data_IF_282685568405
#
_entry.id   IF_282685568405
#
_cell.length_a   1.000
_cell.length_b   1.000
_cell.length_c   1.000
_cell.angle_alpha   90.00
_cell.angle_beta   90.00
_cell.angle_gamma   90.00
#
_symmetry.space_group_name_H-M   'P 1'
#
loop_
_entity.id
_entity.type
_entity.pdbx_description
1 polymer ?
#
# COMPACT_ATOMS: atom_id res chain seq x y z
N UNK A 1 4.39 -10.82 -24.10
CA UNK A 1 3.85 -10.09 -22.66
C UNK A 1 4.04 -10.57 -21.49
N UNK A 2 4.97 -10.44 -20.52
CA UNK A 2 5.86 -10.91 -19.22
C UNK A 2 4.80 -10.66 -18.31
N UNK A 3 4.56 -11.66 -17.47
CA UNK A 3 3.43 -11.18 -15.77
C UNK A 3 3.79 -10.19 -15.28
N UNK A 4 5.15 -9.43 -15.64
CA UNK A 4 5.49 -8.51 -14.58
C UNK A 4 4.78 -7.30 -14.81
N UNK A 5 3.39 -7.04 -15.56
CA UNK A 5 2.84 -6.03 -15.82
C UNK A 5 1.87 -6.20 -14.93
N UNK A 6 1.57 -7.16 -14.14
CA UNK A 6 -0.16 -7.57 -13.18
C UNK A 6 0.51 -6.70 -11.66
N UNK A 7 1.12 -6.81 -11.24
CA UNK A 7 1.82 -5.66 -9.69
C UNK A 7 1.80 -4.51 -10.11
N UNK A 8 2.11 -4.04 -11.27
CA UNK A 8 2.60 -2.31 -11.83
C UNK A 8 1.41 -1.58 -12.18
N UNK A 9 0.36 -2.64 -13.20
CA UNK A 9 -0.54 -2.28 -13.54
C UNK A 9 -1.60 -1.48 -12.00
N UNK A 10 -1.57 -2.60 -11.11
CA UNK A 10 -2.64 -2.06 -10.02
C UNK A 10 -2.17 -0.86 -9.08
N UNK A 11 -0.68 -0.34 -9.09
CA UNK A 11 -0.78 1.12 -8.68
C UNK A 11 -1.00 2.64 -9.09
N UNK A 12 -1.14 2.33 -10.80
CA UNK A 12 -1.19 3.39 -11.53
C UNK A 12 -2.64 3.35 -11.99
N UNK A 13 -3.49 2.38 -11.48
CA UNK A 13 -5.14 2.77 -11.68
C UNK A 13 -5.70 3.39 -10.61
N UNK A 14 -5.04 3.71 -9.00
CA UNK A 14 -5.11 3.71 -7.90
C UNK A 14 -5.25 5.19 -8.39
N UNK A 15 -3.94 6.11 -8.50
CA UNK A 15 -4.20 7.49 -8.74
C UNK A 15 -5.18 8.08 -9.68
N UNK A 16 -5.47 7.41 -11.05
CA UNK A 16 -6.35 7.75 -11.63
C UNK A 16 -7.84 8.07 -11.49
N UNK A 17 -8.36 7.02 -10.55
CA UNK A 17 -9.56 6.64 -9.97
C UNK A 17 -9.99 7.86 -9.04
N UNK A 18 -8.88 8.67 -8.73
CA UNK A 18 -9.02 9.88 -7.68
C UNK A 18 -9.35 11.10 -8.30
N UNK A 19 -8.63 11.18 -9.19
CA UNK A 19 -8.49 12.83 -10.34
C UNK A 19 -9.62 13.07 -10.59
N UNK A 20 -10.75 12.32 -11.03
CA UNK A 20 -12.32 12.69 -11.50
C UNK A 20 -13.32 13.08 -10.56
N UNK A 21 -12.90 13.12 -9.32
CA UNK A 21 -14.11 13.67 -8.15
C UNK A 21 -13.93 14.26 -7.61
N UNK A 22 -14.05 15.49 -7.62
CA UNK A 22 -14.26 16.84 -6.43
C UNK A 22 -14.77 18.27 -7.51
N UNK A 23 -15.98 18.06 -6.89
CA UNK A 23 -17.02 19.50 -6.70
C UNK A 23 -17.92 19.29 -5.45
N UNK A 24 -17.74 19.52 -4.64
CA UNK A 24 -18.63 21.00 -3.21
C UNK A 24 -19.36 20.25 -2.10
N UNK A 25 -19.24 20.94 -1.34
CA UNK A 25 -20.07 20.96 0.06
C UNK A 25 -19.96 20.27 1.52
N UNK A 26 -20.42 21.28 2.46
CA UNK A 26 -20.08 20.97 3.63
C UNK A 26 -20.88 19.92 4.41
N UNK A 27 -20.48 19.55 5.42
CA UNK A 27 -20.86 19.60 6.67
C UNK A 27 -21.76 19.47 7.28
N UNK A 28 -22.19 18.61 8.46
CA UNK A 28 -22.20 18.21 9.95
C UNK A 28 -22.63 17.22 10.34
N UNK A 29 -22.15 16.90 11.65
CA UNK A 29 -21.89 15.93 12.22
C UNK A 29 -22.98 14.81 12.88
N UNK A 30 -22.66 14.01 13.35
CA UNK A 30 -23.45 13.22 14.02
C UNK A 30 -22.34 11.51 14.96
N UNK A 31 -23.14 11.42 16.21
CA UNK A 31 -22.28 10.84 17.45
C UNK A 31 -22.45 9.46 17.20
N UNK A 32 -21.86 8.28 17.55
CA UNK A 32 -21.65 7.08 17.82
C UNK A 32 -21.87 5.97 18.64
N UNK A 33 -22.53 4.80 18.59
CA UNK A 33 -22.82 4.29 19.88
C UNK A 33 -22.18 2.74 19.40
N UNK A 34 -21.60 2.64 20.28
CA UNK A 34 -20.53 1.15 20.30
C UNK A 34 -21.05 -0.13 20.79
N UNK A 35 -20.58 -1.10 20.67
CA UNK A 35 -20.24 -2.34 20.39
C UNK A 35 -19.64 -3.69 19.80
N UNK A 36 -18.62 -4.09 20.72
CA UNK A 36 -17.62 -4.92 21.40
C UNK A 36 -17.60 -6.14 20.08
N UNK A 37 -15.98 -6.41 19.98
CA UNK A 37 -15.74 -7.47 19.31
C UNK A 37 -15.31 -8.91 19.67
N UNK A 38 -15.42 -9.85 19.03
CA UNK A 38 -15.16 -11.29 19.92
C UNK A 38 -13.72 -11.92 18.91
N UNK A 39 -12.96 -12.63 20.08
CA UNK A 39 -11.57 -12.85 20.00
C UNK A 39 -11.67 -14.20 19.08
N UNK A 40 -10.75 -14.57 18.28
CA UNK A 40 -10.13 -15.65 17.30
C UNK A 40 -9.30 -16.73 18.12
N UNK A 41 -9.29 -17.95 17.61
CA UNK A 41 -8.47 -19.03 18.07
C UNK A 41 -7.72 -19.40 16.75
N UNK A 42 -6.89 -20.12 16.43
CA UNK A 42 -6.01 -20.88 15.44
C UNK A 42 -6.98 -22.52 15.75
N UNK A 43 -7.59 -22.58 14.59
CA UNK A 43 -7.76 -24.00 14.38
C UNK A 43 -7.21 -24.55 14.29
N UNK A 44 -6.47 -25.79 14.19
CA UNK A 44 -5.53 -26.75 13.65
C UNK A 44 -6.62 -27.70 12.70
N UNK A 45 -4.98 -27.77 11.38
CA UNK A 45 -6.11 -28.04 10.36
C UNK A 45 -6.05 -29.61 10.07
N UNK A 46 -6.78 -30.26 10.15
CA UNK A 46 -7.19 -31.78 9.84
C UNK A 46 -7.85 -31.34 8.42
N UNK A 47 -7.64 -32.68 7.72
CA UNK A 47 -8.35 -33.05 6.20
C UNK A 47 -9.02 -32.11 4.91
N UNK A 48 -8.52 -31.09 4.56
CA UNK A 48 -8.97 -30.78 2.96
C UNK A 48 -8.18 -31.79 2.16
N UNK A 49 -9.19 -32.05 1.51
CA UNK A 49 -9.51 -33.28 0.05
C UNK A 49 -8.60 -33.15 -0.90
N UNK A 50 -7.47 -33.10 -1.66
CA UNK A 50 -6.65 -33.11 -2.82
C UNK A 50 -7.49 -32.72 -3.75
N UNK A 51 -7.53 -31.22 -3.94
CA UNK A 51 -8.20 -31.27 -5.64
C UNK A 51 -6.57 -30.85 -6.54
N UNK A 52 -6.78 -32.04 -7.01
CA UNK A 52 -5.09 -32.04 -8.50
C UNK A 52 -5.87 -30.96 -9.01
N UNK A 53 -5.01 -29.81 -9.07
CA UNK A 53 -5.20 -29.06 -10.21
C UNK A 53 -4.06 -29.66 -11.23
N UNK A 54 -4.50 -29.61 -12.49
CA UNK A 54 -3.82 -30.25 -13.63
C UNK A 54 -3.04 -29.09 -14.60
N UNK A 55 -1.82 -29.23 -14.35
CA UNK A 55 -0.86 -28.24 -14.91
C UNK A 55 -0.80 -29.15 -17.02
N UNK A 56 -0.92 -28.71 -17.18
CA UNK A 56 -0.16 -28.52 -18.88
C UNK A 56 0.49 -28.86 -19.34
N UNK A 57 1.01 -30.47 -18.82
CA UNK A 57 2.57 -30.70 -19.62
C UNK A 57 2.68 -30.75 -21.39
N UNK A 58 3.91 -30.01 -21.41
CA UNK A 58 4.77 -30.33 -22.69
C UNK A 58 5.76 -28.53 -22.44
N UNK A 59 6.84 -28.98 -21.87
CA UNK A 59 8.21 -28.41 -22.11
C UNK A 59 9.08 -29.90 -21.90
N UNK A 60 8.99 -30.49 -22.99
CA UNK A 60 9.80 -31.59 -23.66
C UNK A 60 11.74 -31.09 -23.35
N UNK A 61 12.36 -30.99 -22.86
CA UNK A 61 13.91 -30.55 -23.01
C UNK A 61 14.45 -30.67 -24.37
N UNK A 62 14.24 -29.41 -24.66
CA UNK A 62 15.86 -29.01 -25.81
C UNK A 62 17.31 -28.37 -24.83
N UNK A 63 18.18 -29.23 -24.94
CA UNK A 63 19.33 -29.22 -24.19
C UNK A 63 20.16 -28.18 -25.19
N UNK A 64 20.35 -26.86 -24.74
CA UNK A 64 21.54 -26.22 -25.01
C UNK A 64 21.98 -25.88 -23.37
N UNK A 65 23.09 -26.02 -23.46
CA UNK A 65 23.97 -25.71 -22.09
C UNK A 65 24.78 -24.56 -22.05
N UNK A 66 24.14 -23.58 -21.27
CA UNK A 66 25.15 -22.02 -20.89
C UNK A 66 24.51 -21.47 -20.36
N UNK A 67 23.46 -21.84 -18.86
CA UNK A 67 22.82 -20.47 -17.86
C UNK A 67 23.69 -22.00 -16.67
N UNK A 68 24.56 -21.53 -15.92
CA UNK A 68 24.86 -21.66 -14.73
C UNK A 68 23.50 -21.63 -13.81
N UNK A 69 22.63 -22.47 -13.78
CA UNK A 69 21.36 -22.59 -13.15
C UNK A 69 21.80 -21.93 -11.51
N UNK A 70 21.73 -20.80 -11.23
CA UNK A 70 22.10 -20.18 -9.87
C UNK A 70 21.50 -21.64 -8.90
N UNK A 71 21.89 -22.45 -8.39
CA UNK A 71 20.97 -23.32 -7.06
C UNK A 71 21.26 -22.80 -6.12
N UNK A 72 20.45 -21.67 -5.91
CA UNK A 72 20.23 -21.54 -4.22
C UNK A 72 19.75 -22.60 -3.40
N UNK A 73 20.62 -22.80 -2.08
CA UNK A 73 20.12 -23.53 -1.07
C UNK A 73 18.40 -23.51 -0.75
N UNK A 74 17.63 -24.72 -0.36
CA UNK A 74 16.56 -24.39 0.44
C UNK A 74 16.39 -23.85 1.21
N UNK A 75 15.84 -22.76 2.14
CA UNK A 75 15.58 -22.43 3.39
C UNK A 75 14.37 -22.57 3.86
N UNK A 76 14.01 -22.66 4.90
CA UNK A 76 12.25 -23.34 5.50
C UNK A 76 12.25 -21.85 5.82
N UNK A 77 11.21 -21.54 5.90
CA UNK A 77 10.69 -20.39 6.15
C UNK A 77 10.91 -19.71 7.27
N UNK A 78 11.62 -20.08 8.42
CA UNK A 78 11.75 -19.29 9.65
C UNK A 78 13.26 -19.16 9.34
N UNK A 79 14.18 -19.75 8.80
CA UNK A 79 15.15 -19.03 7.81
C UNK A 79 15.47 -17.41 7.48
N UNK A 80 16.80 -17.42 7.29
CA UNK A 80 17.12 -15.93 6.71
C UNK A 80 17.36 -16.10 5.31
N UNK A 81 15.96 -16.00 4.55
CA UNK A 81 16.01 -15.77 2.85
C UNK A 81 15.38 -14.72 2.65
N UNK A 82 15.95 -14.11 0.90
CA UNK A 82 15.10 -12.37 0.75
C UNK A 82 14.09 -12.78 -0.37
N UNK A 83 14.72 -14.00 -1.26
CA UNK A 83 13.51 -14.66 -2.04
C UNK A 83 12.68 -15.60 -1.96
N UNK A 84 11.77 -15.22 -2.11
CA UNK A 84 10.71 -16.19 -1.58
C UNK A 84 10.62 -17.32 -2.70
N UNK A 85 10.42 -17.05 -4.02
CA UNK A 85 10.45 -18.16 -5.05
C UNK A 85 11.85 -19.13 -5.35
N UNK A 86 12.72 -18.52 -5.37
CA UNK A 86 14.27 -19.28 -5.48
C UNK A 86 14.47 -19.72 -4.14
N UNK A 87 14.41 -19.20 -3.10
CA UNK A 87 15.06 -19.84 -2.01
C UNK A 87 14.54 -20.56 -0.98
N UNK A 88 12.82 -20.35 -0.97
CA UNK A 88 12.30 -21.45 -0.10
C UNK A 88 12.04 -22.80 -1.32
N UNK A 89 11.77 -23.54 0.21
CA UNK A 89 10.94 -25.27 -0.04
C UNK A 89 9.24 -24.61 -1.13
N UNK A 90 9.22 -25.59 -1.84
CA UNK A 90 7.36 -25.46 -2.58
C UNK A 90 6.80 -25.30 -1.30
N UNK A 91 6.58 -25.74 0.40
CA UNK A 91 5.36 -25.89 1.05
C UNK A 91 5.96 -24.52 1.62
N UNK A 92 6.75 -24.52 2.19
CA UNK A 92 7.42 -23.02 2.34
C UNK A 92 6.76 -21.72 2.20
N UNK A 93 6.86 -21.88 0.68
CA UNK A 93 6.53 -21.14 -0.38
C UNK A 93 5.00 -20.49 -0.62
N UNK A 94 4.37 -21.75 -0.63
CA UNK A 94 2.59 -21.93 -0.02
C UNK A 94 2.41 -21.46 1.19
N UNK A 95 3.49 -21.47 2.21
CA UNK A 95 3.00 -20.94 3.40
C UNK A 95 2.94 -19.33 3.03
N UNK A 96 4.37 -18.93 2.59
CA UNK A 96 4.44 -17.47 2.22
C UNK A 96 3.64 -16.85 1.59
N UNK A 97 2.98 -17.32 0.50
CA UNK A 97 1.53 -16.69 -0.12
C UNK A 97 0.78 -16.43 0.86
N UNK A 98 0.30 -17.99 1.61
CA UNK A 98 -0.64 -17.56 2.02
C UNK A 98 -1.05 -16.13 3.43
N UNK A 99 0.39 -16.33 3.82
CA UNK A 99 0.33 -15.18 4.68
C UNK A 99 0.69 -14.13 4.22
N UNK A 100 1.07 -13.53 2.68
CA UNK A 100 1.11 -12.48 1.92
C UNK A 100 -0.65 -12.17 2.03
N UNK A 101 -1.62 -13.01 1.51
CA UNK A 101 -2.50 -12.33 1.41
C UNK A 101 -3.50 -12.21 2.55
N UNK A 102 -3.49 -12.70 3.49
CA UNK A 102 -3.73 -12.37 4.98
C UNK A 102 -3.11 -11.02 5.20
N UNK A 103 -1.99 -10.89 5.21
CA UNK A 103 -1.27 -9.43 5.33
C UNK A 103 -1.32 -8.31 4.64
N UNK A 104 -1.75 -8.87 3.34
CA UNK A 104 -2.12 -7.75 2.11
C UNK A 104 -4.16 -7.38 2.37
N UNK A 105 -4.71 -8.64 2.74
CA UNK A 105 -6.22 -8.23 3.36
C UNK A 105 -6.07 -7.12 4.72
N UNK A 106 -5.05 -7.51 6.03
CA UNK A 106 -5.33 -7.19 7.04
C UNK A 106 -4.65 -5.34 7.11
N UNK A 107 -4.14 -4.77 5.98
CA UNK A 107 -3.67 -3.58 5.89
C UNK A 107 -4.79 -2.87 4.49
N UNK A 108 -5.53 -3.53 3.92
CA UNK A 108 -6.90 -3.13 3.58
C UNK A 108 -6.04 -2.84 1.85
N UNK A 109 -5.10 -3.51 1.43
CA UNK A 109 -4.69 -3.94 0.00
C UNK A 109 -5.77 -4.09 -0.84
N UNK A 110 -6.88 -3.57 -1.21
CA UNK A 110 -8.00 -4.15 -1.69
C UNK A 110 -7.92 -3.14 -3.02
N UNK A 111 -8.94 -3.57 -4.37
CA UNK A 111 -9.33 -3.07 -5.32
C UNK A 111 -10.80 -3.54 -5.60
N UNK A 112 -11.59 -2.39 -6.30
CA UNK A 112 -12.38 -3.12 -6.99
C UNK A 112 -12.18 -3.65 -8.17
N UNK A 113 -13.08 -5.21 -8.82
CA UNK A 113 -12.40 -5.47 -10.24
C UNK A 113 -12.67 -4.70 -10.97
N UNK A 114 -11.56 -4.41 -12.03
CA UNK A 114 -12.02 -3.84 -13.03
C UNK A 114 -11.78 -4.73 -14.33
N UNK A 115 -12.48 -4.00 -15.89
CA UNK A 115 -12.23 -4.27 -16.85
C UNK A 115 -11.56 -3.09 -17.65
N UNK A 116 -10.30 -3.94 -17.91
CA UNK A 116 -9.39 -2.95 -19.21
C UNK A 116 -10.58 -2.54 -20.46
N UNK A 117 -9.59 -1.64 -21.07
CA UNK A 117 -10.08 -1.01 -22.31
C UNK A 117 -10.32 -2.34 -23.39
N UNK A 118 -9.37 -3.14 -23.35
CA UNK A 118 -9.92 -4.22 -23.79
C UNK A 118 -10.92 -5.49 -23.94
N UNK A 119 -11.04 -4.87 -23.01
CA UNK A 119 -12.86 -6.16 -22.02
C UNK A 119 -12.29 -7.27 -21.27
N UNK A 120 -10.33 -7.07 -21.61
CA UNK A 120 -10.62 -8.61 -20.07
C UNK A 120 -10.44 -7.85 -18.71
N UNK A 121 -11.34 -8.82 -17.92
CA UNK A 121 -11.56 -8.69 -16.48
C UNK A 121 -10.39 -8.65 -15.68
N UNK A 122 -9.90 -7.78 -15.03
CA UNK A 122 -8.44 -7.39 -13.93
C UNK A 122 -8.98 -8.20 -12.51
N UNK A 123 -9.21 -9.00 -12.01
CA UNK A 123 -9.67 -9.57 -10.59
C UNK A 123 -8.44 -9.02 -10.19
N UNK A 124 -8.58 -8.20 -9.10
CA UNK A 124 -7.69 -8.02 -8.36
C UNK A 124 -7.97 -8.46 -6.88
N UNK A 125 -6.62 -8.76 -6.63
CA UNK A 125 -6.33 -9.73 -5.45
C UNK A 125 -7.45 -9.15 -4.08
N UNK A 126 -8.33 -10.03 -3.38
CA UNK A 126 -9.03 -9.65 -2.96
C UNK A 126 -10.36 -8.84 -2.98
N UNK A 127 -10.63 -8.56 -4.24
CA UNK A 127 -11.72 -7.92 -4.37
C UNK A 127 -13.17 -8.45 -4.52
N UNK A 128 -13.24 -9.71 -4.20
CA UNK A 128 -14.43 -10.56 -4.13
C UNK A 128 -14.86 -10.19 -2.63
N UNK A 129 -14.19 -9.30 -1.61
CA UNK A 129 -14.58 -8.64 -0.29
C UNK A 129 -15.59 -7.54 -0.50
N UNK A 130 -15.17 -6.94 -1.41
CA UNK A 130 -15.67 -5.56 -1.68
C UNK A 130 -16.93 -5.43 -3.07
N UNK A 131 -16.94 -6.75 -4.00
CA UNK A 131 -17.81 -6.37 -5.22
C UNK A 131 -19.47 -6.16 -4.55
N UNK A 132 -20.07 -6.84 -3.38
CA UNK A 132 -21.13 -6.64 -2.41
C UNK A 132 -21.52 -5.44 -2.34
N UNK A 133 -20.35 -4.52 -1.77
CA UNK A 133 -20.78 -3.06 -1.79
C UNK A 133 -20.34 -2.07 -3.02
N UNK A 134 -20.17 -2.58 -3.80
CA UNK A 134 -19.68 -1.89 -5.19
C UNK A 134 -20.98 -1.50 -5.64
N UNK A 135 -21.96 -2.68 -5.67
CA UNK A 135 -23.51 -2.29 -6.37
C UNK A 135 -24.64 -1.58 -4.90
N UNK A 136 -23.86 -1.74 -3.97
CA UNK A 136 -24.90 -1.23 -2.62
C UNK A 136 -25.51 0.14 -3.06
N UNK A 137 -26.76 0.62 -2.55
CA UNK A 137 -26.45 2.00 -2.62
C UNK A 137 -25.52 2.72 -1.62
N UNK A 138 -25.77 4.05 -2.51
CA UNK A 138 -24.55 5.09 -1.77
C UNK A 138 -25.12 4.93 -0.19
N UNK A 139 -26.46 5.31 0.45
CA UNK A 139 -26.66 5.68 1.50
C UNK A 139 -26.49 4.79 2.50
N UNK A 140 -26.71 3.34 2.09
CA UNK A 140 -26.51 2.17 2.94
C UNK A 140 -24.99 2.26 2.77
N UNK A 141 -23.98 1.87 1.81
CA UNK A 141 -22.88 1.63 1.99
C UNK A 141 -22.50 3.18 2.97
N UNK A 142 -22.86 4.16 2.74
CA UNK A 142 -21.53 4.80 3.95
C UNK A 142 -22.55 4.77 5.01
N UNK A 143 -23.98 4.24 5.34
CA UNK A 143 -23.94 3.41 6.97
C UNK A 143 -23.27 2.70 7.46
N UNK A 144 -23.00 1.64 6.47
CA UNK A 144 -22.19 0.51 6.72
C UNK A 144 -20.92 0.91 7.36
N UNK A 145 -20.43 1.78 6.32
CA UNK A 145 -18.78 2.23 6.17
C UNK A 145 -18.83 2.42 8.13
N UNK A 146 -20.03 3.67 8.69
CA UNK A 146 -20.03 4.39 9.16
C UNK A 146 -19.65 3.30 10.85
N UNK A 147 -20.53 2.14 10.32
CA UNK A 147 -20.52 1.15 11.99
C UNK A 147 -19.39 0.32 11.55
N UNK A 148 -18.11 0.97 11.47
CA UNK A 148 -16.55 -0.28 11.17
C UNK A 148 -16.68 -0.58 10.39
N UNK A 149 -17.25 -1.51 9.35
CA UNK A 149 -17.78 -2.36 8.13
C UNK A 149 -15.91 -1.53 7.49
N UNK A 150 -15.55 -2.81 7.72
CA UNK A 150 -14.19 -2.64 7.08
C UNK A 150 -13.99 -2.31 5.61
N UNK A 151 -15.02 -3.35 5.21
CA UNK A 151 -15.15 -3.63 3.50
C UNK A 151 -15.66 -2.19 2.99
N UNK A 152 -17.22 -2.08 3.37
CA UNK A 152 -17.64 -1.03 3.32
C UNK A 152 -16.66 0.38 3.18
N UNK A 153 -16.30 0.70 3.68
CA UNK A 153 -15.30 2.11 4.31
C UNK A 153 -14.00 1.97 2.91
N UNK A 154 -13.29 0.41 2.67
CA UNK A 154 -12.41 0.68 1.39
C UNK A 154 -13.74 0.81 0.19
N UNK A 155 -14.74 0.33 -0.08
CA UNK A 155 -15.58 0.47 -1.02
C UNK A 155 -15.99 1.50 -1.47
N UNK A 156 -16.59 2.35 0.01
CA UNK A 156 -16.86 3.98 -0.26
C UNK A 156 -15.48 5.03 -0.73
N UNK A 157 -14.34 4.82 -0.04
CA UNK A 157 -13.30 5.38 -0.35
C UNK A 157 -13.41 5.17 -2.36
N UNK A 158 -13.48 4.28 -2.41
CA UNK A 158 -13.10 3.96 -3.94
C UNK A 158 -14.48 4.32 -5.23
N UNK A 159 -15.59 4.87 -4.63
CA UNK A 159 -16.69 4.98 -5.57
C UNK A 159 -16.83 6.60 -5.94
N UNK A 160 -17.43 6.60 -6.98
CA UNK A 160 -16.80 8.02 -7.60
C UNK A 160 -18.12 8.70 -7.25
N UNK A 161 -19.19 8.74 -6.94
CA UNK A 161 -20.60 9.32 -6.49
C UNK A 161 -20.53 9.96 -4.70
N UNK A 162 -19.33 9.41 -4.12
CA UNK A 162 -18.98 9.47 -2.50
C UNK A 162 -18.31 10.52 -2.92
N UNK A 163 -18.71 11.78 -1.97
CA UNK A 163 -18.08 12.87 -1.80
C UNK A 163 -16.67 13.00 -1.08
N UNK A 164 -15.69 14.05 -1.74
CA UNK A 164 -14.36 13.84 -1.23
C UNK A 164 -14.07 14.34 0.47
N UNK A 165 -14.86 15.06 0.90
CA UNK A 165 -15.13 15.31 2.30
C UNK A 165 -15.55 13.64 3.53
N UNK A 166 -16.49 13.49 2.50
CA UNK A 166 -16.84 12.07 3.50
C UNK A 166 -15.50 10.56 3.33
N UNK A 167 -15.28 11.10 1.84
CA UNK A 167 -14.05 9.73 1.98
C UNK A 167 -13.12 9.91 2.45
N UNK A 168 -12.68 11.71 2.39
CA UNK A 168 -11.62 12.05 3.51
C UNK A 168 -11.56 11.61 5.11
N UNK A 169 -12.83 11.54 5.60
CA UNK A 169 -13.24 11.39 7.01
C UNK A 169 -13.24 9.55 6.95
N UNK A 170 -14.14 9.10 6.02
CA UNK A 170 -13.96 7.00 6.17
C UNK A 170 -12.57 7.23 5.86
N UNK A 171 -11.35 7.46 5.02
CA UNK A 171 -10.11 6.98 5.31
C UNK A 171 -8.79 7.42 6.46
N UNK A 172 -9.11 8.41 7.28
CA UNK A 172 -8.75 8.43 8.11
C UNK A 172 -9.27 7.80 9.46
N UNK A 173 -10.58 7.47 9.34
CA UNK A 173 -10.93 6.06 10.17
C UNK A 173 -10.82 5.11 10.14
N UNK A 174 -10.17 4.61 8.92
CA UNK A 174 -9.82 3.18 8.30
C UNK A 174 -8.67 3.21 8.47
N UNK A 175 -7.47 4.32 8.35
CA UNK A 175 -5.94 4.32 9.13
C UNK A 175 -6.36 4.48 10.32
N UNK A 176 -7.19 4.70 11.33
CA UNK A 176 -7.08 4.45 13.01
C UNK A 176 -7.66 2.82 13.25
N UNK A 177 -8.35 2.16 12.09
CA UNK A 177 -8.45 0.89 12.10
C UNK A 177 -6.80 -0.27 11.71
N UNK A 178 -6.46 0.68 11.29
CA UNK A 178 -4.88 -0.25 10.88
C UNK A 178 -4.54 -0.40 9.48
N UNK A 179 -5.39 0.26 8.63
CA UNK A 179 -5.52 -0.03 7.44
C UNK A 179 -4.54 0.93 6.29
N UNK A 180 -3.17 0.24 6.32
CA UNK A 180 -2.19 1.48 5.41
C UNK A 180 -2.99 1.53 4.36
N UNK A 181 -2.93 0.83 3.33
CA UNK A 181 -2.66 0.56 2.03
C UNK A 181 -3.77 1.90 1.23
N UNK A 182 -4.99 1.16 1.20
CA UNK A 182 -6.26 2.30 0.37
C UNK A 182 -6.54 3.47 1.74
N UNK A 183 -6.59 3.50 2.65
CA UNK A 183 -6.41 5.03 3.60
C UNK A 183 -5.57 5.81 3.21
N UNK A 184 -4.13 5.39 3.65
CA UNK A 184 -2.93 6.28 3.01
C UNK A 184 -2.82 6.26 1.56
N UNK A 185 -2.82 6.26 0.36
CA UNK A 185 -3.05 6.37 -0.52
C UNK A 185 -4.16 7.33 -0.45
N UNK A 186 -5.47 7.33 -0.47
CA UNK A 186 -6.14 8.55 -0.49
C UNK A 186 -5.97 9.28 0.26
N UNK A 187 -5.22 9.75 1.63
CA UNK A 187 -4.97 10.46 2.49
C UNK A 187 -3.63 11.23 1.40
N UNK A 188 -2.94 10.68 1.18
CA UNK A 188 -1.52 11.28 0.08
C UNK A 188 -2.32 11.75 -1.14
N UNK A 189 -2.89 11.25 -1.70
CA UNK A 189 -3.65 11.85 -3.33
C UNK A 189 -4.19 12.95 -3.21
N UNK A 190 -5.07 13.57 -2.01
CA UNK A 190 -5.30 14.67 -1.91
C UNK A 190 -4.12 15.30 -1.32
N UNK A 191 -3.37 15.21 -1.00
CA UNK A 191 -2.54 16.25 -0.56
C UNK A 191 -1.61 16.45 -1.53
N UNK A 192 -0.86 15.67 -2.24
CA UNK A 192 -0.62 15.95 -3.69
C UNK A 192 -0.87 16.59 -4.82
N UNK A 193 -2.81 15.94 -5.05
CA UNK A 193 -4.00 16.83 -5.83
C UNK A 193 -4.22 18.29 -5.11
N UNK A 194 -3.62 18.60 -4.10
CA UNK A 194 -4.24 19.88 -3.55
C UNK A 194 -2.92 21.08 -3.74
N UNK A 195 -1.63 20.05 -3.39
CA UNK A 195 -0.09 20.90 -3.79
C UNK A 195 0.17 21.20 -4.76
N UNK A 196 0.07 20.25 -6.09
CA UNK A 196 -0.16 20.98 -7.32
C UNK A 196 -1.14 21.47 -7.87
N UNK A 197 -2.82 21.43 -7.42
CA UNK A 197 -3.40 22.69 -7.46
C UNK A 197 -2.94 24.15 -7.56
N UNK A 198 -2.65 24.48 -5.73
CA UNK A 198 -2.49 25.85 -5.11
C UNK A 198 -1.14 25.98 -6.38
N UNK A 199 0.19 25.26 -6.58
CA UNK A 199 1.21 25.60 -7.26
C UNK A 199 0.76 26.21 -8.37
N UNK A 200 -0.22 25.33 -9.30
CA UNK A 200 -0.77 25.73 -10.63
C UNK A 200 -1.73 26.96 -10.72
N UNK A 201 -2.37 27.43 -9.81
CA UNK A 201 -2.95 28.60 -9.73
C UNK A 201 -2.03 30.03 -9.58
N UNK A 202 -0.84 29.65 -8.67
CA UNK A 202 0.00 30.68 -7.87
C UNK A 202 1.52 30.70 -8.57
N UNK A 203 1.97 29.68 -9.52
CA UNK A 203 3.30 29.58 -9.82
C UNK A 203 4.10 29.88 -9.19
N UNK A 204 3.52 29.82 -7.45
CA UNK A 204 5.18 29.84 -6.53
C UNK A 204 5.05 28.37 -5.34
N UNK A 205 6.13 28.62 -5.42
CA UNK A 205 6.44 27.60 -4.07
C UNK A 205 5.76 28.35 -2.42
N UNK A 206 4.36 28.36 -1.97
CA UNK A 206 4.46 28.92 -0.95
C UNK A 206 4.77 28.45 -0.03
N UNK A 207 4.29 28.82 1.58
CA UNK A 207 4.16 28.09 2.90
C UNK A 207 2.66 26.56 2.65
N UNK A 208 2.29 27.19 2.18
CA UNK A 208 0.81 26.04 1.98
C UNK A 208 1.11 25.01 1.29
N UNK A 209 1.86 25.13 0.03
CA UNK A 209 2.31 24.45 -0.82
C UNK A 209 2.98 23.13 -0.32
N UNK A 210 4.53 23.95 0.55
CA UNK A 210 5.27 23.02 1.17
C UNK A 210 4.70 22.53 2.12
N UNK A 211 4.02 22.89 3.54
CA UNK A 211 3.07 22.25 4.01
C UNK A 211 2.32 20.49 3.53
N UNK A 212 1.65 21.33 2.44
CA UNK A 212 1.15 19.52 1.82
C UNK A 212 2.13 18.90 0.98
N UNK A 213 3.28 18.94 0.49
CA UNK A 213 3.89 18.14 0.46
C UNK A 213 5.04 17.52 1.53
N UNK A 214 4.73 18.24 2.61
CA UNK A 214 5.31 17.48 3.84
C UNK A 214 4.34 16.96 4.58
N UNK A 215 2.61 16.96 4.17
CA UNK A 215 1.34 15.84 4.94
C UNK A 215 1.85 14.98 4.30
N UNK A 216 1.87 14.99 2.85
CA UNK A 216 1.81 14.09 1.84
C UNK A 216 3.07 12.96 2.32
N UNK A 217 4.10 13.42 2.08
CA UNK A 217 5.31 12.47 2.46
C UNK A 217 5.29 12.07 4.35
N UNK A 218 4.22 12.48 4.73
CA UNK A 218 4.21 12.09 6.21
C UNK A 218 3.21 10.79 6.17
N UNK A 219 2.15 10.98 5.18
CA UNK A 219 1.55 9.73 5.01
C UNK A 219 2.20 8.60 4.37
N UNK A 220 2.71 8.94 3.47
CA UNK A 220 4.64 7.58 3.10
C UNK A 220 5.03 6.74 4.03
N UNK A 221 5.58 7.92 5.00
CA UNK A 221 6.94 8.00 5.84
C UNK A 221 6.31 7.01 7.01
N UNK A 222 4.55 7.27 7.43
CA UNK A 222 3.80 6.30 8.50
C UNK A 222 3.34 5.15 7.84
N UNK A 223 3.27 5.17 6.38
CA UNK A 223 3.25 3.76 5.95
C UNK A 223 4.64 3.03 6.11
N UNK A 224 5.57 3.54 5.63
CA UNK A 224 6.69 2.64 5.45
C UNK A 224 6.92 2.11 6.77
N UNK A 225 6.84 3.02 8.11
CA UNK A 225 6.91 2.90 9.40
C UNK A 225 5.84 1.40 9.83
N UNK A 226 4.97 0.91 8.68
CA UNK A 226 4.10 -0.26 8.69
C UNK A 226 4.42 -1.48 7.72
N UNK A 227 5.63 -1.34 6.89
CA UNK A 227 5.87 -2.10 6.29
C UNK A 227 4.97 -1.93 4.84
N UNK A 228 4.10 -0.92 4.71
CA UNK A 228 3.83 -0.83 3.87
C UNK A 228 4.36 0.14 2.43
N UNK A 229 4.73 -0.39 0.97
CA UNK A 229 5.02 0.77 0.05
C UNK A 229 4.32 1.27 -0.36
N UNK A 230 3.09 0.85 -0.81
CA UNK A 230 1.74 1.01 -1.88
C UNK A 230 2.21 2.77 -1.78
N UNK A 231 2.15 3.73 -1.03
CA UNK A 231 1.86 4.88 -1.09
C UNK A 231 2.95 5.76 -1.94
N UNK A 232 4.01 4.77 -1.46
CA UNK A 232 5.55 4.91 -1.67
C UNK A 232 5.59 4.84 -2.99
N UNK A 233 5.24 4.01 -3.59
CA UNK A 233 5.35 3.15 -5.12
C UNK A 233 4.03 4.28 -6.13
N UNK A 234 2.65 4.52 -5.68
CA UNK A 234 2.47 5.73 -6.30
C UNK A 234 2.89 7.29 -6.12
N UNK A 235 3.71 7.62 -4.89
CA UNK A 235 4.22 8.67 -5.21
C UNK A 235 5.36 8.27 -5.98
N UNK A 236 6.45 7.72 -5.90
CA UNK A 236 7.45 7.36 -7.19
C UNK A 236 7.23 7.57 -8.69
N UNK A 237 5.86 6.77 -8.32
CA UNK A 237 5.61 7.02 -10.01
C UNK A 237 4.72 8.66 -10.06
N UNK A 238 4.20 8.86 -9.53
CA UNK A 238 3.92 10.69 -9.80
C UNK A 238 4.64 11.49 -9.70
N UNK A 239 5.71 11.15 -8.84
CA UNK A 239 7.15 11.74 -9.97
C UNK A 239 7.67 11.49 -10.59
N UNK A 240 7.58 10.65 -11.88
CA UNK A 240 7.76 10.35 -12.72
C UNK A 240 7.29 10.99 -13.85
N UNK A 241 5.64 10.68 -13.51
CA UNK A 241 4.66 11.00 -15.11
C UNK A 241 3.72 12.44 -14.34
N UNK A 242 3.84 13.20 -13.39
CA UNK A 242 3.15 13.90 -13.02
C UNK A 242 4.35 15.44 -13.23
N UNK A 243 4.52 16.22 -14.37
CA UNK A 243 5.33 17.36 -14.55
C UNK A 243 5.64 18.24 -13.12
N UNK A 244 4.84 18.40 -12.88
CA UNK A 244 4.68 19.41 -11.96
C UNK A 244 5.34 19.05 -10.38
N UNK A 245 5.03 17.80 -10.21
CA UNK A 245 5.89 17.19 -9.12
C UNK A 245 6.89 16.51 -9.28
N UNK A 246 7.27 16.06 -10.38
CA UNK A 246 8.59 15.85 -11.28
C UNK A 246 9.67 17.12 -11.37
N UNK A 247 9.16 18.26 -11.32
CA UNK A 247 10.15 19.65 -11.49
C UNK A 247 9.77 20.51 -10.35
N UNK A 248 8.85 20.85 -10.13
CA UNK A 248 8.41 22.40 -9.39
C UNK A 248 8.54 21.78 -8.26
N UNK A 249 7.58 20.62 -7.85
CA UNK A 249 7.07 20.10 -6.24
C UNK A 249 7.95 18.98 -6.02
N UNK A 250 9.45 19.08 -6.43
CA UNK A 250 10.42 17.72 -6.35
C UNK A 250 10.56 18.00 -4.84
N UNK A 251 10.60 16.97 -3.53
CA UNK A 251 11.22 17.46 -2.24
C UNK A 251 13.09 17.88 -2.29
N UNK A 252 13.55 17.59 -3.74
CA UNK A 252 14.75 17.89 -3.84
C UNK A 252 15.02 19.65 -3.72
N UNK A 253 13.92 19.61 -4.51
CA UNK A 253 13.86 21.19 -4.52
C UNK A 253 13.20 22.29 -3.62
N UNK A 254 12.51 21.71 -3.15
CA UNK A 254 11.45 22.66 -2.32
C UNK A 254 11.44 22.64 -1.04
N UNK A 255 12.60 21.26 -0.27
CA UNK A 255 12.13 20.61 1.12
C UNK A 255 13.96 21.24 1.52
N UNK A 256 14.13 21.68 2.45
CA UNK A 256 15.31 21.47 3.50
C UNK A 256 15.69 20.51 4.14
N UNK A 257 16.80 20.22 5.15
CA UNK A 257 16.86 18.99 6.19
C UNK A 257 15.91 19.28 7.36
N UNK A 258 15.74 20.70 7.87
CA UNK A 258 14.90 20.67 8.42
C UNK A 258 13.32 20.49 8.68
N UNK A 259 12.88 20.49 6.91
CA UNK A 259 11.87 20.09 7.05
C UNK A 259 11.36 18.48 7.04
N UNK A 260 12.60 17.80 6.32
CA UNK A 260 12.86 16.18 6.41
C UNK A 260 12.32 15.99 8.63
N UNK A 261 13.26 17.06 8.78
CA UNK A 261 12.91 16.34 10.37
C UNK A 261 11.67 16.92 10.84
N UNK A 262 11.25 17.90 10.51
CA UNK A 262 9.81 18.11 10.60
C UNK A 262 8.75 17.00 10.42
N UNK A 263 9.10 16.43 9.33
CA UNK A 263 8.45 15.08 8.48
C UNK A 263 8.74 14.16 9.44
N UNK A 264 9.62 13.78 9.87
CA UNK A 264 10.19 12.74 11.25
C UNK A 264 8.81 12.71 12.22
N UNK A 265 9.24 13.93 12.41
CA UNK A 265 8.14 14.49 13.88
C UNK A 265 6.55 14.21 13.56
N UNK A 266 6.15 14.35 12.17
CA UNK A 266 5.00 14.50 12.01
C UNK A 266 4.87 12.70 12.08
N UNK A 267 5.42 12.17 11.72
CA UNK A 267 4.60 10.94 11.51
C UNK A 267 4.63 10.06 12.50
N UNK A 268 5.88 10.77 13.46
CA UNK A 268 5.36 10.34 15.04
C UNK A 268 4.58 11.08 15.77
N UNK A 269 3.88 12.08 15.56
CA UNK A 269 2.73 12.71 16.16
C UNK A 269 1.24 11.99 15.52
N UNK A 270 1.04 11.37 14.16
CA UNK A 270 0.58 10.79 13.52
C UNK A 270 0.50 9.34 14.53
N UNK A 271 1.48 8.84 14.33
CA UNK A 271 1.48 7.56 15.29
C UNK A 271 0.69 7.77 16.62
N UNK A 272 0.90 8.94 17.34
CA UNK A 272 0.81 9.08 18.83
C UNK A 272 -1.19 9.44 18.90
N UNK A 273 -1.51 10.34 18.00
CA UNK A 273 -2.82 10.44 17.32
C UNK A 273 -3.72 8.96 17.03
N UNK A 274 -3.11 8.15 16.36
CA UNK A 274 -3.59 6.99 16.13
C UNK A 274 -3.90 6.14 17.31
N UNK A 275 -3.23 6.15 18.54
CA UNK A 275 -2.66 5.15 19.16
C UNK A 275 -3.99 5.57 20.03
N UNK A 276 -4.03 7.09 20.20
CA UNK A 276 -5.17 8.06 20.92
C UNK A 276 -6.55 7.47 20.74
N UNK A 277 -6.37 7.83 19.79
CA UNK A 277 -7.66 7.35 19.00
C UNK A 277 -8.57 6.04 19.01
N UNK A 278 -7.02 4.83 18.60
CA UNK A 278 -7.59 3.33 19.02
C UNK A 278 -7.88 3.20 20.43
N UNK A 279 -7.03 3.98 21.25
CA UNK A 279 -7.48 3.47 22.88
C UNK A 279 -8.97 4.21 22.84
N UNK A 280 -9.19 5.32 22.54
CA UNK A 280 -10.77 5.91 22.53
C UNK A 280 -12.07 4.61 22.46
N UNK A 281 -11.30 3.89 20.85
CA UNK A 281 -12.54 3.08 20.64
C UNK A 281 -12.18 2.10 21.22
N UNK A 282 -11.24 1.49 22.51
CA UNK A 282 -10.84 0.25 22.58
C UNK A 282 -10.47 -0.96 22.01
N UNK A 283 -9.77 -0.02 20.87
CA UNK A 283 -8.86 -0.79 20.15
C UNK A 283 -7.35 -0.96 21.07
N UNK A 284 -6.66 -2.29 20.56
CA UNK A 284 -5.19 -2.32 21.08
C UNK A 284 -4.17 -0.97 20.34
N UNK A 285 -3.40 -0.57 20.62
CA UNK A 285 -2.31 0.08 20.00
C UNK A 285 -1.55 -0.30 18.52
N UNK A 286 -1.70 0.44 17.80
CA UNK A 286 -1.10 0.09 16.54
C UNK A 286 0.10 -0.96 16.70
N UNK A 287 0.83 -0.28 17.55
CA UNK A 287 2.50 -1.02 17.59
C UNK A 287 1.98 -2.46 18.23
N UNK A 288 1.22 -2.96 18.90
CA UNK A 288 1.04 -4.00 19.35
C UNK A 288 0.27 -5.04 18.50
N UNK A 289 0.06 -4.22 17.24
CA UNK A 289 -0.75 -5.45 16.08
C UNK A 289 0.68 -6.25 15.69
N UNK A 290 0.30 -7.67 15.02
CA UNK A 290 1.41 -8.33 14.84
C UNK A 290 2.10 -8.21 13.87
N UNK A 291 2.86 -8.39 13.58
CA UNK A 291 3.67 -8.02 11.71
C UNK A 291 4.22 -8.92 11.51
N UNK A 292 3.35 -10.18 10.19
CA UNK A 292 3.92 -11.32 9.96
C UNK A 292 5.22 -11.33 9.31
N UNK A 293 6.03 -12.62 9.46
CA UNK A 293 7.04 -11.93 9.23
C UNK A 293 7.29 -12.25 7.23
N UNK A 294 6.63 -12.32 6.42
CA UNK A 294 5.88 -12.01 5.54
C UNK A 294 6.31 -10.65 4.64
N UNK A 295 5.55 -9.76 6.16
CA UNK A 295 5.31 -8.33 5.73
C UNK A 295 7.14 -7.51 5.43
N UNK A 296 7.81 -8.21 6.28
CA UNK A 296 9.44 -7.63 5.53
C UNK A 296 9.72 -7.83 4.76
N UNK A 297 9.33 -9.04 4.26
CA UNK A 297 10.08 -9.46 3.17
C UNK A 297 9.15 -9.49 1.20
N UNK A 298 8.06 -9.02 1.64
CA UNK A 298 7.00 -8.29 0.88
C UNK A 298 7.80 -6.87 0.72
N UNK A 299 8.22 -6.27 1.99
CA UNK A 299 8.19 -4.47 1.96
C UNK A 299 10.01 -4.59 1.29
N UNK A 300 10.68 -5.52 1.54
CA UNK A 300 11.97 -5.42 0.83
C UNK A 300 12.01 -5.96 -0.91
N UNK A 301 11.14 -6.96 -1.24
CA UNK A 301 10.88 -7.33 -2.62
C UNK A 301 10.27 -6.19 -3.52
N UNK A 302 9.35 -5.19 -2.19
CA UNK A 302 9.01 -3.83 -3.33
C UNK A 302 9.59 -3.19 -3.82
N UNK A 303 10.69 -2.75 -1.97
CA UNK A 303 11.49 -1.89 -2.76
C UNK A 303 12.60 -2.05 -3.63
N UNK A 304 13.46 -3.55 -3.77
CA UNK A 304 13.86 -3.57 -4.78
C UNK A 304 13.52 -3.18 -5.99
N UNK A 305 12.37 -3.64 -6.22
CA UNK A 305 11.17 -3.74 -7.37
C UNK A 305 11.59 -1.43 -7.90
N UNK A 306 11.19 -1.11 -6.89
CA UNK A 306 11.33 0.46 -6.89
C UNK A 306 12.68 1.13 -7.00
N UNK A 307 13.56 0.39 -6.54
CA UNK A 307 15.42 0.74 -6.85
C UNK A 307 15.86 0.52 -8.06
N UNK A 308 15.05 -0.05 -8.77
CA UNK A 308 14.98 -0.71 -10.07
C UNK A 308 14.77 0.42 -11.13
N UNK A 309 13.55 1.11 -10.79
CA UNK A 309 13.20 2.42 -11.33
C UNK A 309 13.22 3.81 -11.35
N UNK A 310 13.39 3.83 -10.05
CA UNK A 310 13.26 4.87 -8.84
C UNK A 310 14.77 5.16 -8.46
N UNK A 311 15.61 4.67 -8.12
CA UNK A 311 16.92 4.87 -7.21
C UNK A 311 17.47 5.82 -7.00
N UNK A 312 17.77 7.24 -7.79
CA UNK A 312 17.99 8.31 -7.46
C UNK A 312 16.45 9.55 -6.39
N UNK A 313 15.25 8.93 -6.41
CA UNK A 313 14.10 9.40 -5.79
C UNK A 313 14.21 9.15 -4.39
N UNK A 314 14.21 7.50 -4.61
CA UNK A 314 14.46 6.81 -3.43
C UNK A 314 15.62 7.27 -1.85
N UNK A 315 16.69 7.20 -2.57
CA UNK A 315 18.29 8.12 -2.19
C UNK A 315 17.54 9.00 -1.68
N UNK A 316 17.11 9.90 -2.21
CA UNK A 316 16.56 11.49 -1.42
C UNK A 316 16.02 11.51 -0.68
N UNK A 317 15.12 10.46 -0.56
CA UNK A 317 13.68 10.35 0.50
C UNK A 317 14.45 9.51 2.09
N UNK A 318 15.74 9.12 1.84
CA UNK A 318 16.22 8.24 2.70
C UNK A 318 16.49 9.47 3.98
N UNK A 319 16.96 10.62 3.86
CA UNK A 319 17.25 11.31 4.82
C UNK A 319 15.72 11.44 5.98
N UNK A 320 14.48 10.88 5.76
CA UNK A 320 13.03 10.80 6.46
C UNK A 320 12.99 10.20 7.07
N UNK A 321 13.73 8.53 6.92
CA UNK A 321 13.77 7.27 7.05
C UNK A 321 13.89 7.80 8.77
N UNK A 322 13.23 7.07 9.76
CA UNK A 322 12.49 6.45 11.04
C UNK A 322 14.31 5.66 11.67
N UNK A 323 14.50 6.41 13.00
CA UNK A 323 15.82 5.59 13.68
C UNK A 323 15.81 4.18 13.87
N UNK A 324 14.54 3.29 13.95
CA UNK A 324 13.73 2.58 14.16
C UNK A 324 12.26 1.87 13.21
N UNK A 325 13.03 0.55 12.99
CA UNK A 325 11.83 0.26 12.20
C UNK A 325 11.90 0.05 11.03
N UNK A 326 11.23 -0.50 9.81
CA UNK A 326 11.37 -0.03 8.06
C UNK A 326 12.18 0.93 7.94
N UNK A 327 13.37 0.68 6.73
CA UNK A 327 13.59 1.78 6.51
C UNK A 327 13.78 1.68 4.38
N UNK A 328 13.54 3.00 3.97
CA UNK A 328 13.60 2.88 2.53
C UNK A 328 15.15 2.33 2.31
N UNK A 329 16.00 1.74 2.52
CA UNK A 329 17.83 1.79 1.96
C UNK A 329 17.59 0.69 1.89
N UNK A 330 19.10 0.79 0.70
CA UNK A 330 19.03 -0.35 -0.20
C UNK A 330 19.88 -1.39 0.92
N UNK A 331 18.88 -2.57 1.75
CA UNK A 331 19.42 -3.52 2.03
C UNK A 331 20.15 -4.92 1.51
N UNK A 332 20.69 -5.19 1.51
CA UNK A 332 21.54 -7.05 1.21
C UNK A 332 20.17 -7.72 0.81
N UNK A 333 19.13 -7.78 1.07
CA UNK A 333 17.92 -8.35 0.17
C UNK A 333 17.28 -7.57 -1.18
N UNK A 334 17.29 -6.38 -0.34
CA UNK A 334 17.17 -5.03 -1.63
C UNK A 334 18.16 -5.28 -2.54
N UNK A 335 19.45 -5.24 -2.95
CA UNK A 335 20.40 -5.49 -3.24
C UNK A 335 20.08 -6.60 -4.20
N UNK A 336 20.16 -7.77 -3.43
CA UNK A 336 20.01 -9.60 -3.93
C UNK A 336 19.18 -9.61 -5.21
N UNK A 337 18.08 -8.74 -4.81
CA UNK A 337 16.89 -8.52 -5.94
C UNK A 337 17.09 -7.90 -6.79
N UNK A 338 17.27 -6.64 -6.69
CA UNK A 338 18.04 -5.75 -7.58
C UNK A 338 18.72 -6.60 -8.92
N UNK A 339 20.02 -6.96 -8.61
CA UNK A 339 20.82 -7.91 -9.06
C UNK A 339 20.22 -9.44 -9.94
N UNK A 340 19.23 -9.76 -9.12
CA UNK A 340 18.81 -10.73 -10.09
C UNK A 340 17.08 -10.58 -11.06
N UNK A 341 16.77 -9.61 -11.17
CA UNK A 341 15.92 -8.88 -11.75
C UNK A 341 16.36 -7.87 -12.36
N UNK A 342 17.10 -6.90 -12.09
CA UNK A 342 17.37 -5.46 -12.70
C UNK A 342 18.45 -5.38 -14.33
N UNK A 343 18.00 -6.75 -14.94
CA UNK A 343 18.70 -6.47 -16.52
C UNK A 343 17.70 -5.37 -17.57
#
# INVERSE_FOLDING_TARGET
MSKRYLVLMTTLFLAAIFYTAEFNTNSDDIEIVTNTVAQKQRVPSNNITEQKAVLPDNLTASTTDNSKILRFPKIPYEGDWCIKRIELTEQDYQFAQQELIEWENSRGRMLFSSTNFDGEHNQHYNSNFLEPYKEMDKNELVENALKDDRYALISAIQRKDIDSKTKKSLANKLMILGDTSTALLYLYSIKTFEASYEYRQNKLVTSDVKRLVKDALTYIFYGISRYDTDTLSSYLYDLRDDETLKTALHPKNILTPQDFDDIKKNVQSLSAYIDEQRSQNNLMPINQLDIPKIANHDFQENLAILYLEHGDNLDSLQAINSEHGPNIKRTDCVAKYAKLYGN
#
